data_IF_163593798928
#
_entry.id   IF_163593798928
#
_cell.length_a   1.000
_cell.length_b   1.000
_cell.length_c   1.000
_cell.angle_alpha   90.00
_cell.angle_beta   90.00
_cell.angle_gamma   90.00
#
_symmetry.space_group_name_H-M   'P 1'
#
loop_
_entity.id
_entity.type
_entity.pdbx_description
1 polymer ?
#
# COMPACT_ATOMS: atom_id res chain seq x y z
N UNK A 1 11.79 -3.85 -29.62
CA UNK A 1 10.77 -3.71 -28.96
C UNK A 1 11.49 -3.71 -27.34
N UNK A 2 12.60 -2.54 -27.36
CA UNK A 2 13.24 -2.90 -26.06
C UNK A 2 13.17 -1.58 -25.24
N UNK A 3 12.86 -0.45 -26.26
CA UNK A 3 12.80 1.26 -25.34
C UNK A 3 11.58 1.28 -24.09
N UNK A 4 10.88 0.98 -24.16
CA UNK A 4 9.69 0.75 -23.16
C UNK A 4 9.79 0.34 -22.22
N UNK A 5 10.91 -0.82 -21.89
CA UNK A 5 11.33 -1.52 -20.65
C UNK A 5 12.51 -1.09 -19.73
N UNK A 6 12.93 -0.28 -21.20
CA UNK A 6 14.61 0.44 -20.52
C UNK A 6 13.54 1.80 -19.88
N UNK A 7 12.43 2.80 -20.33
CA UNK A 7 12.07 3.56 -19.86
C UNK A 7 11.35 3.56 -18.60
N UNK A 8 10.37 2.28 -18.26
CA UNK A 8 10.05 1.96 -17.14
C UNK A 8 10.95 1.95 -15.92
N UNK A 9 12.17 0.99 -16.32
CA UNK A 9 13.28 0.53 -15.22
C UNK A 9 13.34 1.73 -15.31
N UNK A 10 13.87 3.02 -16.00
CA UNK A 10 14.21 4.23 -15.23
C UNK A 10 13.61 5.19 -14.48
N UNK A 11 12.28 4.98 -15.22
CA UNK A 11 11.45 6.31 -14.12
C UNK A 11 10.70 5.05 -12.99
N UNK A 12 10.90 4.24 -12.57
CA UNK A 12 10.19 3.28 -11.46
C UNK A 12 11.51 2.58 -10.47
N UNK A 13 12.83 2.91 -10.87
CA UNK A 13 13.90 2.39 -10.25
C UNK A 13 14.48 1.22 -10.88
N UNK A 14 15.11 0.23 -11.19
CA UNK A 14 15.46 -1.05 -10.12
C UNK A 14 15.69 -0.67 -9.19
N UNK A 15 14.74 -1.13 -8.27
CA UNK A 15 14.75 -1.29 -7.04
C UNK A 15 15.94 -2.17 -6.91
N UNK A 16 16.91 -2.69 -6.32
CA UNK A 16 17.86 -3.64 -6.06
C UNK A 16 17.15 -4.54 -6.19
N UNK A 17 17.63 -5.33 -6.89
CA UNK A 17 16.88 -7.29 -7.04
C UNK A 17 17.25 -7.14 -5.91
N UNK A 18 16.28 -7.82 -4.82
CA UNK A 18 16.82 -8.46 -3.66
C UNK A 18 17.80 -9.98 -3.97
N UNK A 19 18.44 -9.60 -2.97
CA UNK A 19 19.72 -10.63 -3.50
C UNK A 19 19.18 -12.02 -3.99
N UNK A 20 19.67 -12.27 -5.27
CA UNK A 20 18.85 -13.40 -6.10
C UNK A 20 19.02 -14.63 -5.04
N UNK A 21 19.62 -14.90 -4.21
CA UNK A 21 20.14 -15.99 -3.31
C UNK A 21 18.98 -15.94 -1.94
N UNK A 22 18.52 -14.96 -1.87
CA UNK A 22 17.04 -15.01 -0.67
C UNK A 22 16.40 -15.24 -1.43
N UNK A 23 15.50 -15.97 -2.08
CA UNK A 23 14.29 -15.86 -3.12
C UNK A 23 13.81 -15.46 -1.65
N UNK A 24 12.30 -14.55 -1.42
CA UNK A 24 11.57 -14.25 -0.74
C UNK A 24 10.74 -15.64 -0.05
N UNK A 25 10.47 -15.40 0.69
CA UNK A 25 9.78 -16.66 1.65
C UNK A 25 8.19 -17.04 0.67
N UNK A 26 7.89 -18.42 0.12
CA UNK A 26 6.97 -18.34 -0.01
C UNK A 26 5.72 -18.33 0.57
N UNK A 27 4.93 -17.48 0.38
CA UNK A 27 3.57 -17.60 1.20
C UNK A 27 2.30 -17.39 0.38
N UNK A 28 1.65 -18.46 1.14
CA UNK A 28 0.01 -17.96 0.08
C UNK A 28 -0.49 -17.24 1.21
N UNK A 29 -1.06 -16.05 0.09
CA UNK A 29 -2.02 -15.08 0.56
C UNK A 29 -3.02 -15.36 0.16
N UNK A 30 -4.11 -14.57 0.94
CA UNK A 30 -5.49 -14.29 0.20
C UNK A 30 -5.25 -13.19 -0.48
N UNK A 31 -6.34 -12.32 -1.47
CA UNK A 31 -6.81 -11.27 -2.21
C UNK A 31 -6.50 -10.16 -1.36
N UNK A 32 -7.06 -9.68 -0.05
CA UNK A 32 -6.78 -8.85 0.59
C UNK A 32 -5.55 -8.70 1.28
N UNK A 33 -5.07 -9.53 1.70
CA UNK A 33 -3.42 -9.81 2.40
C UNK A 33 -2.75 -9.66 1.31
N UNK A 34 -2.57 -9.60 -0.46
CA UNK A 34 -0.89 -9.46 -0.72
C UNK A 34 -1.85 -8.02 -1.51
N UNK A 35 -3.11 -7.06 -1.86
CA UNK A 35 -2.78 -5.70 -1.93
C UNK A 35 -2.60 -5.58 -1.08
N UNK A 36 -2.72 -5.48 0.35
CA UNK A 36 -2.29 -4.77 1.54
C UNK A 36 -0.79 -4.65 1.55
N UNK A 37 -0.26 -5.74 1.63
CA UNK A 37 1.73 -5.78 1.54
C UNK A 37 2.07 -5.22 0.42
N UNK A 38 1.32 -5.30 -0.76
CA UNK A 38 1.67 -4.52 -1.87
C UNK A 38 1.83 -3.13 -1.68
N UNK A 39 0.67 -2.66 -1.09
CA UNK A 39 0.28 -0.76 -1.00
C UNK A 39 1.39 -0.81 0.16
N UNK A 40 1.54 -1.24 1.26
CA UNK A 40 2.41 -0.98 2.12
C UNK A 40 3.54 -0.79 1.63
N UNK A 41 4.03 -1.66 0.78
CA UNK A 41 5.58 -1.63 0.22
C UNK A 41 5.85 -0.42 -1.32
N UNK A 42 4.68 0.17 -1.42
CA UNK A 42 4.47 1.37 -2.29
C UNK A 42 3.92 2.66 -2.00
N UNK A 43 3.33 3.20 -1.04
CA UNK A 43 2.67 3.73 -0.44
C UNK A 43 3.10 4.61 1.11
N UNK A 44 3.01 5.61 1.84
CA UNK A 44 3.68 5.93 2.66
C UNK A 44 2.29 6.46 3.68
N UNK A 45 1.29 6.55 2.92
CA UNK A 45 -0.12 6.58 4.23
C UNK A 45 -1.46 5.80 3.72
N UNK A 46 -1.87 5.23 4.48
CA UNK A 46 -3.50 4.34 3.96
C UNK A 46 -4.50 5.61 5.07
N UNK A 47 -5.67 5.29 4.14
CA UNK A 47 -6.57 6.04 4.30
C UNK A 47 -7.54 4.83 4.62
N UNK A 48 -8.54 4.78 5.95
CA UNK A 48 -9.46 4.05 6.42
C UNK A 48 -10.60 4.73 6.82
N UNK A 49 -11.92 3.86 6.33
CA UNK A 49 -13.31 4.43 6.35
C UNK A 49 -14.08 3.40 5.91
N UNK A 50 -14.99 3.22 7.31
CA UNK A 50 -15.65 2.45 7.67
C UNK A 50 -15.89 0.99 8.59
N UNK A 51 -16.59 0.35 9.07
CA UNK A 51 -16.68 -0.75 10.04
C UNK A 51 -15.86 -2.52 10.04
N UNK A 52 -15.18 -2.63 10.76
CA UNK A 52 -15.09 -4.29 10.61
C UNK A 52 -14.63 -4.96 9.49
N UNK A 53 -14.66 -4.99 8.24
CA UNK A 53 -14.16 -5.66 7.19
C UNK A 53 -12.92 -4.81 6.85
N UNK A 54 -12.97 -3.62 6.95
CA UNK A 54 -11.61 -2.91 7.36
C UNK A 54 -10.36 -3.24 8.16
N UNK A 55 -10.18 -4.14 8.68
CA UNK A 55 -9.99 -4.52 9.86
C UNK A 55 -8.81 -5.28 9.64
N UNK A 56 -9.23 -6.49 8.40
CA UNK A 56 -8.35 -7.63 7.58
C UNK A 56 -7.13 -6.52 7.24
N UNK A 57 -7.74 -5.78 6.19
CA UNK A 57 -6.59 -5.19 5.42
C UNK A 57 -6.17 -4.62 6.17
N UNK A 58 -6.38 -3.67 7.08
CA UNK A 58 -5.77 -2.54 7.94
C UNK A 58 -4.54 -3.52 8.75
N UNK A 59 -4.94 -4.94 9.41
CA UNK A 59 -4.55 -5.71 9.95
C UNK A 59 -2.92 -6.46 9.09
N UNK A 60 -3.40 -6.22 7.82
CA UNK A 60 -2.64 -6.89 6.70
C UNK A 60 -1.49 -5.92 6.84
N UNK A 61 -1.92 -4.69 6.61
CA UNK A 61 -1.11 -3.24 6.51
C UNK A 61 -0.29 -3.09 7.69
N UNK A 62 -0.88 -3.39 8.91
CA UNK A 62 0.16 -2.69 10.09
C UNK A 62 1.00 -4.28 10.46
N UNK A 63 0.42 -5.54 9.99
CA UNK A 63 1.65 -6.46 10.05
C UNK A 63 2.90 -6.06 8.96
N UNK A 64 2.43 -5.73 7.75
CA UNK A 64 3.36 -5.57 6.82
C UNK A 64 4.45 -3.85 7.53
N UNK A 65 3.67 -3.31 7.45
CA UNK A 65 4.77 -2.42 8.20
C UNK A 65 5.57 -2.46 9.71
N UNK A 66 5.36 -3.36 10.45
CA UNK A 66 5.91 -4.03 11.70
C UNK A 66 7.06 -4.85 10.78
N UNK A 67 6.39 -6.06 10.13
CA UNK A 67 7.82 -6.75 9.52
C UNK A 67 8.96 -5.55 8.58
N UNK A 68 8.66 -4.82 7.82
CA UNK A 68 9.28 -3.39 7.70
C UNK A 68 9.65 -2.23 8.27
N UNK A 69 10.12 -2.07 9.67
CA UNK A 69 10.17 -1.60 10.23
C UNK A 69 9.87 -0.12 10.36
N UNK A 70 8.49 -0.19 10.04
CA UNK A 70 7.78 0.85 10.01
C UNK A 70 7.99 1.72 8.56
N UNK A 71 9.12 1.17 7.48
CA UNK A 71 9.38 1.84 6.45
C UNK A 71 8.61 0.99 5.10
N UNK A 72 8.30 1.72 4.10
CA UNK A 72 7.79 1.10 2.95
C UNK A 72 9.26 0.48 1.77
N UNK A 73 9.65 0.08 0.88
CA UNK A 73 10.49 -0.19 0.17
C UNK A 73 11.39 0.65 -0.35
N UNK A 74 10.73 1.74 -0.22
CA UNK A 74 11.39 2.96 -0.82
C UNK A 74 12.12 3.89 0.94
N UNK A 75 12.48 3.42 1.82
CA UNK A 75 12.54 3.99 3.16
C UNK A 75 12.12 4.86 3.66
N UNK A 76 10.49 5.07 3.22
CA UNK A 76 10.05 6.12 3.80
C UNK A 76 8.75 5.26 4.56
N UNK A 77 8.52 6.35 5.98
CA UNK A 77 8.04 5.91 6.74
C UNK A 77 6.12 5.59 6.51
N UNK A 78 5.67 4.59 7.14
CA UNK A 78 4.47 4.34 6.80
C UNK A 78 3.38 4.27 8.06
N UNK A 79 2.49 5.26 7.60
CA UNK A 79 1.20 5.61 8.72
C UNK A 79 -0.07 5.53 8.36
N UNK A 80 -1.26 5.79 9.05
CA UNK A 80 -2.53 4.80 8.69
C UNK A 80 -3.45 6.14 9.13
N UNK A 81 -4.51 6.81 8.67
CA UNK A 81 -4.98 7.52 8.91
C UNK A 81 -6.99 7.07 8.76
N UNK A 82 -7.47 6.97 10.58
CA UNK A 82 -8.77 6.54 9.98
C UNK A 82 -9.66 7.44 10.23
N UNK A 83 -10.97 7.41 9.27
CA UNK A 83 -11.96 8.19 9.50
C UNK A 83 -13.07 7.79 9.69
N UNK A 84 -14.52 8.21 9.91
CA UNK A 84 -15.57 8.07 10.20
C UNK A 84 -16.03 6.92 9.03
N UNK A 85 -15.75 6.94 7.79
CA UNK A 85 -16.40 5.94 6.88
C UNK A 85 -15.49 6.44 5.30
N UNK A 86 -16.13 6.18 4.33
CA UNK A 86 -15.43 5.53 3.20
C UNK A 86 -14.93 6.71 2.55
N UNK A 87 -15.81 7.89 2.36
CA UNK A 87 -16.14 9.37 1.92
C UNK A 87 -14.90 9.85 2.62
N UNK A 88 -14.72 9.95 3.59
CA UNK A 88 -13.68 10.56 4.44
C UNK A 88 -12.45 9.97 4.36
N UNK A 89 -11.97 8.88 4.47
CA UNK A 89 -10.88 8.06 3.77
C UNK A 89 -10.67 8.41 2.42
N UNK A 90 -11.63 8.35 1.23
CA UNK A 90 -11.19 8.51 0.12
C UNK A 90 -10.36 9.89 -0.08
N UNK A 91 -11.18 11.07 1.41
CA UNK A 91 -10.76 12.36 0.73
C UNK A 91 -9.41 12.71 1.99
N UNK A 92 -9.40 11.83 3.09
CA UNK A 92 -7.81 11.57 3.53
C UNK A 92 -6.80 11.31 2.88
N UNK A 93 -7.17 10.10 1.94
CA UNK A 93 -6.29 9.50 0.93
C UNK A 93 -5.72 10.81 -0.42
N UNK A 94 -6.59 11.27 -0.81
CA UNK A 94 -6.90 12.47 -1.57
C UNK A 94 -6.09 13.57 -1.04
N UNK A 95 -6.28 13.65 0.13
CA UNK A 95 -5.29 15.22 0.55
C UNK A 95 -3.99 14.76 0.99
N UNK A 96 -3.76 13.66 1.05
CA UNK A 96 -2.58 13.07 1.46
C UNK A 96 -1.52 13.12 0.07
N UNK A 97 -2.37 12.89 -0.99
CA UNK A 97 -1.89 12.85 -2.26
C UNK A 97 -1.17 14.41 -3.09
N UNK A 98 -2.31 15.02 -1.91
CA UNK A 98 -2.03 16.78 -2.89
C UNK A 98 -1.16 17.36 -1.61
N UNK A 99 -0.81 16.58 -0.65
CA UNK A 99 0.26 17.47 0.19
C UNK A 99 1.55 16.61 -0.39
N UNK A 100 1.77 16.02 -1.22
CA UNK A 100 2.76 14.86 -2.01
C UNK A 100 2.98 13.80 -1.72
N UNK A 101 2.40 13.45 -0.65
CA UNK A 101 2.88 11.96 -0.28
C UNK A 101 1.68 10.88 -1.25
N UNK A 102 2.12 9.38 -0.94
CA UNK A 102 1.71 8.41 -1.90
C UNK A 102 0.87 7.82 -0.87
N UNK A 103 -0.33 7.79 -1.45
CA UNK A 103 -1.47 7.19 -0.30
C UNK A 103 -2.12 6.53 -1.18
N UNK A 104 -2.78 5.15 -0.66
CA UNK A 104 -4.19 4.64 -0.44
C UNK A 104 -5.07 4.38 0.36
N UNK A 105 -6.27 3.73 -0.41
CA UNK A 105 -7.41 4.03 0.89
C UNK A 105 -8.37 2.93 0.33
N UNK A 106 -8.50 1.80 1.11
CA UNK A 106 -9.24 0.72 0.77
C UNK A 106 -10.84 0.75 0.83
N UNK A 107 -11.46 0.46 -0.28
CA UNK A 107 -12.88 0.70 -0.39
C UNK A 107 -13.52 -0.87 -0.79
N UNK A 108 -14.43 -1.36 0.06
CA UNK A 108 -15.28 -2.32 -0.69
C UNK A 108 -16.74 -2.18 -1.29
N UNK A 109 -17.49 -2.64 -1.88
CA UNK A 109 -18.37 -2.75 -2.91
C UNK A 109 -19.30 -1.46 -2.52
N UNK A 110 -20.04 -1.63 -0.95
CA UNK A 110 -20.82 -0.98 -0.43
C UNK A 110 -20.65 0.38 -0.11
N UNK A 111 -18.99 0.57 -0.48
CA UNK A 111 -18.25 2.25 0.01
C UNK A 111 -18.61 2.68 -1.61
N UNK A 112 -18.71 2.57 -2.61
CA UNK A 112 -18.70 3.09 -3.52
C UNK A 112 -19.85 2.85 -3.83
N UNK A 113 -20.97 1.84 -3.69
CA UNK A 113 -22.52 2.03 -3.94
C UNK A 113 -23.26 3.06 -3.94
N UNK A 114 -22.53 4.42 -2.89
CA UNK A 114 -23.20 5.60 -2.72
C UNK A 114 -24.64 6.41 -2.31
#
# INVERSE_FOLDING_TARGET
>A
MSRLANLFRSLFGSSSAGDPTHPGTSATLNGNDAVAITEAAISQVTALGGPAQDQTLMLAWEAAAKEQHGLNLLGEPLGAVGTPGARGALAAAMGATLGGARSTAFLLGDDLAG
#
